data_IF_100780862561
#
_entry.id   IF_100780862561
#
_cell.length_a   1.000
_cell.length_b   1.000
_cell.length_c   1.000
_cell.angle_alpha   90.00
_cell.angle_beta   90.00
_cell.angle_gamma   90.00
#
_symmetry.space_group_name_H-M   'P 1'
#
loop_
_entity.id
_entity.type
_entity.pdbx_description
1 polymer ?
#
# COMPACT_ATOMS: atom_id res chain seq x y z
N UNK A 1 -51.43 17.60 3.27
CA UNK A 1 -49.79 17.77 2.23
C UNK A 1 -48.81 17.41 3.26
N UNK A 2 -48.37 16.26 2.74
CA UNK A 2 -47.27 15.86 3.61
C UNK A 2 -45.83 15.88 2.67
N UNK A 3 -45.18 16.93 2.59
CA UNK A 3 -44.22 17.06 1.69
C UNK A 3 -42.48 16.02 2.29
N UNK A 4 -43.10 14.73 1.27
CA UNK A 4 -41.63 13.98 1.85
C UNK A 4 -40.40 14.36 0.92
N UNK A 5 -39.62 14.71 1.97
CA UNK A 5 -37.69 14.84 1.56
C UNK A 5 -37.29 13.14 1.30
N UNK A 6 -36.83 13.32 -0.09
CA UNK A 6 -36.80 12.33 -0.89
C UNK A 6 -34.96 12.87 -0.27
N UNK A 7 -34.36 11.36 0.07
CA UNK A 7 -32.80 11.35 0.92
C UNK A 7 -32.11 12.10 -0.33
N UNK A 8 -31.48 12.89 -0.02
CA UNK A 8 -30.82 13.62 -0.58
C UNK A 8 -29.33 12.50 -1.59
N UNK A 9 -29.92 11.57 -2.53
CA UNK A 9 -28.09 11.11 -3.06
C UNK A 9 -27.06 11.68 -3.46
N UNK A 10 -26.14 11.40 -2.82
CA UNK A 10 -24.44 11.81 -2.77
C UNK A 10 -23.86 11.81 -4.26
N UNK A 11 -23.89 12.68 -4.86
CA UNK A 11 -22.90 12.50 -6.18
C UNK A 11 -21.71 11.40 -6.01
N UNK A 12 -22.04 10.61 -7.16
CA UNK A 12 -20.82 9.01 -7.58
C UNK A 12 -19.27 9.49 -7.70
N UNK A 13 -19.28 10.81 -7.57
CA UNK A 13 -17.54 10.86 -7.96
C UNK A 13 -17.18 11.17 -6.41
N UNK A 14 -16.40 9.99 -6.29
CA UNK A 14 -15.39 9.65 -4.65
C UNK A 14 -14.64 10.71 -4.64
N UNK A 15 -14.83 11.53 -4.07
CA UNK A 15 -14.38 12.74 -3.20
C UNK A 15 -13.27 11.88 -2.49
N UNK A 16 -11.95 11.93 -2.64
CA UNK A 16 -11.43 11.52 -1.33
C UNK A 16 -11.07 12.20 -0.32
N UNK A 17 -12.30 11.66 0.96
CA UNK A 17 -12.50 12.68 1.88
C UNK A 17 -12.74 11.52 3.15
N UNK A 18 -11.77 12.29 4.42
CA UNK A 18 -11.86 11.13 5.83
C UNK A 18 -12.80 12.53 6.59
N UNK A 19 -13.74 11.81 7.32
CA UNK A 19 -14.17 12.22 8.69
C UNK A 19 -13.36 13.02 9.84
N UNK A 20 -12.31 12.17 10.21
CA UNK A 20 -11.73 12.48 10.54
C UNK A 20 -9.67 12.25 10.52
N UNK A 21 -9.00 12.46 11.21
CA UNK A 21 -7.74 12.07 10.79
C UNK A 21 -6.59 11.24 12.48
N UNK A 22 -6.74 10.09 12.08
CA UNK A 22 -5.86 9.30 12.74
C UNK A 22 -4.00 10.37 13.08
N UNK A 23 -3.89 10.74 14.35
CA UNK A 23 -2.46 11.40 14.75
C UNK A 23 -1.85 10.64 15.80
N UNK A 24 -0.87 9.91 15.68
CA UNK A 24 0.20 9.38 17.08
C UNK A 24 1.34 10.35 17.17
N UNK A 25 1.30 11.78 16.72
CA UNK A 25 1.94 12.60 17.33
C UNK A 25 2.34 13.38 17.68
N UNK A 26 3.29 14.81 18.83
CA UNK A 26 3.22 15.05 19.52
C UNK A 26 1.70 15.91 19.70
N UNK A 27 1.96 16.08 21.70
CA UNK A 27 -0.01 17.42 21.71
C UNK A 27 0.35 18.64 20.65
N UNK A 28 1.38 18.96 20.73
CA UNK A 28 1.61 20.00 19.73
C UNK A 28 0.67 19.88 18.75
N UNK A 29 1.20 18.94 18.15
CA UNK A 29 0.94 18.70 16.96
C UNK A 29 -0.80 18.25 16.89
N UNK A 30 -1.17 17.41 17.86
CA UNK A 30 -2.95 16.97 17.69
C UNK A 30 -3.38 18.24 18.40
N UNK A 31 -3.12 19.20 19.34
CA UNK A 31 -3.60 20.25 19.41
C UNK A 31 -3.78 21.29 18.90
N UNK A 32 -2.54 21.55 17.52
CA UNK A 32 -2.75 22.31 16.58
C UNK A 32 -3.85 21.82 15.40
N UNK A 33 -4.00 20.95 15.05
CA UNK A 33 -4.89 20.31 14.50
C UNK A 33 -6.55 20.26 14.99
N UNK A 34 -6.68 19.92 16.29
CA UNK A 34 -8.04 20.53 16.81
C UNK A 34 -8.37 21.78 16.86
N UNK A 35 -7.29 22.46 17.48
CA UNK A 35 -7.39 24.19 17.14
C UNK A 35 -8.12 24.60 15.73
N UNK A 36 -7.71 24.35 14.76
CA UNK A 36 -7.56 24.15 13.33
C UNK A 36 -9.39 23.61 12.88
N UNK A 37 -10.23 23.31 13.94
CA UNK A 37 -11.31 21.76 13.53
C UNK A 37 -11.03 20.78 12.59
N UNK A 38 -10.34 20.27 13.19
CA UNK A 38 -9.24 19.39 12.27
C UNK A 38 -9.80 18.15 13.33
N UNK A 39 -10.51 16.84 13.28
CA UNK A 39 -11.27 16.26 14.34
C UNK A 39 -10.19 15.14 14.14
N UNK A 40 -9.65 14.78 15.48
CA UNK A 40 -8.19 13.84 15.49
C UNK A 40 -8.38 12.85 16.44
N UNK A 41 -8.09 11.27 16.21
CA UNK A 41 -7.95 10.25 16.77
C UNK A 41 -6.84 10.00 16.90
N UNK A 42 -6.22 9.94 18.43
CA UNK A 42 -5.18 10.41 18.94
C UNK A 42 -4.20 8.12 19.25
N UNK A 43 -3.72 8.31 19.70
CA UNK A 43 -3.36 6.98 20.02
C UNK A 43 -2.41 7.14 21.25
N UNK A 44 -3.04 6.51 22.29
CA UNK A 44 -2.07 5.80 23.77
C UNK A 44 -1.84 4.96 24.37
N UNK A 45 -1.16 4.45 25.16
CA UNK A 45 -0.37 2.68 24.91
C UNK A 45 0.66 2.66 24.86
N UNK A 46 1.12 1.35 23.70
CA UNK A 46 1.63 1.01 23.18
C UNK A 46 1.66 2.31 21.14
N UNK A 47 2.10 3.08 21.25
CA UNK A 47 2.58 3.21 20.05
C UNK A 47 3.34 3.33 18.93
N UNK A 48 3.28 2.43 17.81
CA UNK A 48 4.40 1.33 17.34
C UNK A 48 5.06 2.59 16.39
N UNK A 49 5.23 3.73 15.70
CA UNK A 49 5.53 4.87 15.82
C UNK A 49 7.28 5.13 17.04
N UNK A 50 6.68 4.96 17.90
CA UNK A 50 7.47 5.41 19.19
C UNK A 50 8.39 3.90 19.60
N UNK A 51 8.04 2.67 19.21
CA UNK A 51 8.97 1.69 19.52
C UNK A 51 10.08 1.71 19.62
N UNK A 52 10.97 2.13 18.60
CA UNK A 52 12.75 2.14 19.16
C UNK A 52 12.72 3.18 20.33
N UNK A 53 11.74 3.75 20.91
CA UNK A 53 12.14 4.77 21.86
C UNK A 53 11.62 4.10 23.33
N UNK A 54 10.42 3.12 22.88
CA UNK A 54 9.61 2.92 24.16
C UNK A 54 10.54 1.26 24.25
N UNK A 55 11.63 1.16 23.66
CA UNK A 55 12.10 -0.36 23.80
C UNK A 55 11.39 -1.38 23.31
N UNK A 56 10.89 -1.25 21.84
CA UNK A 56 10.18 -2.86 21.13
C UNK A 56 8.60 -2.56 21.79
N UNK A 57 8.04 -3.40 20.85
CA UNK A 57 6.64 -3.36 21.34
C UNK A 57 6.57 -4.67 22.93
N UNK A 58 5.70 -3.76 23.33
CA UNK A 58 5.91 -3.73 24.47
C UNK A 58 4.26 -3.32 25.58
N UNK A 59 4.04 -4.57 26.23
CA UNK A 59 2.61 -3.64 26.88
C UNK A 59 2.52 -2.83 27.94
N UNK A 60 1.57 -1.95 27.72
CA UNK A 60 1.66 -0.59 28.36
C UNK A 60 1.06 -0.94 29.66
N UNK A 61 1.31 0.20 31.43
CA UNK A 61 0.41 -0.19 31.83
C UNK A 61 0.02 -1.31 32.96
N UNK A 62 0.96 -2.26 33.01
CA UNK A 62 1.30 -3.24 33.78
C UNK A 62 1.51 -2.91 35.31
N UNK A 63 2.05 -1.28 35.35
CA UNK A 63 2.30 -1.01 36.92
C UNK A 63 1.18 -0.08 37.43
N UNK A 64 1.02 0.29 38.82
CA UNK A 64 -0.11 1.06 38.82
C UNK A 64 1.19 2.70 38.15
N UNK A 65 1.60 2.78 38.74
CA UNK A 65 2.61 4.16 37.71
C UNK A 65 2.35 3.98 36.42
N UNK A 66 2.65 3.00 35.39
CA UNK A 66 2.35 2.93 33.99
C UNK A 66 1.04 3.14 33.60
N UNK A 67 -0.19 2.98 34.12
CA UNK A 67 -1.50 2.69 33.97
C UNK A 67 -1.90 4.37 34.27
N UNK A 68 -1.42 4.99 35.59
CA UNK A 68 -1.58 6.36 35.66
C UNK A 68 -1.15 6.91 34.96
N UNK A 69 -0.02 6.87 33.88
CA UNK A 69 0.87 7.36 32.78
C UNK A 69 -0.46 7.27 31.75
N UNK A 70 -0.53 6.04 31.19
CA UNK A 70 -1.67 5.93 30.21
C UNK A 70 -2.93 7.25 29.95
N UNK A 71 -3.60 7.10 31.76
CA UNK A 71 -4.56 7.40 31.92
C UNK A 71 -4.62 9.07 31.46
N UNK A 72 -2.83 9.73 32.61
CA UNK A 72 -2.82 11.22 32.22
C UNK A 72 -2.41 11.49 30.80
N UNK A 73 -2.23 10.33 29.64
CA UNK A 73 -1.78 10.52 28.77
C UNK A 73 -3.66 10.82 27.86
N UNK A 74 -4.33 10.00 28.50
CA UNK A 74 -5.90 10.23 27.83
C UNK A 74 -6.14 11.51 28.17
N UNK A 75 -6.19 12.35 29.21
CA UNK A 75 -6.86 13.44 29.80
C UNK A 75 -5.94 14.27 29.33
N UNK A 76 -5.04 14.47 28.94
CA UNK A 76 -3.89 15.21 28.09
C UNK A 76 -4.74 15.33 26.39
N UNK A 77 -5.14 14.07 26.13
CA UNK A 77 -5.75 14.17 24.50
C UNK A 77 -7.17 14.98 24.90
N UNK A 78 -8.06 14.87 25.73
CA UNK A 78 -9.22 15.18 26.24
C UNK A 78 -9.00 16.72 26.40
N UNK A 79 -8.42 17.41 26.84
CA UNK A 79 -8.07 18.53 27.25
C UNK A 79 -7.73 19.68 25.82
N UNK A 80 -6.82 18.61 25.33
CA UNK A 80 -6.33 19.76 23.58
C UNK A 80 -7.22 19.67 22.74
N UNK A 81 -8.78 18.51 22.79
CA UNK A 81 -9.60 18.42 22.03
C UNK A 81 -9.52 17.20 20.97
N UNK A 82 -8.81 16.18 21.11
CA UNK A 82 -9.14 15.04 20.66
C UNK A 82 -10.23 14.38 20.89
N UNK A 83 -11.23 13.76 20.00
CA UNK A 83 -12.06 13.58 20.39
C UNK A 83 -12.17 12.05 20.98
N UNK A 84 -11.50 11.18 19.98
CA UNK A 84 -10.76 9.53 20.52
C UNK A 84 -9.42 9.26 20.32
N UNK A 85 -9.19 8.01 20.76
CA UNK A 85 -7.88 7.82 20.77
C UNK A 85 -7.98 5.99 20.91
N UNK A 86 -7.11 5.78 19.99
CA UNK A 86 -6.43 4.09 19.82
C UNK A 86 -5.47 3.85 21.44
N UNK A 87 -6.10 2.54 21.69
CA UNK A 87 -5.75 1.89 22.85
C UNK A 87 -4.88 1.07 22.74
N UNK A 88 -3.47 0.81 22.59
CA UNK A 88 -2.97 -0.18 22.30
C UNK A 88 -2.61 -0.54 23.39
N UNK A 89 -2.06 -2.23 23.21
CA UNK A 89 -2.08 -3.57 24.32
C UNK A 89 -1.48 -2.53 25.81
N UNK A 90 -2.58 -2.51 26.11
CA UNK A 90 -2.79 -2.01 27.87
C UNK A 90 -3.71 -3.04 28.50
N UNK A 91 -3.20 -3.31 29.78
CA UNK A 91 -4.14 -4.16 30.39
C UNK A 91 -5.85 -4.05 30.56
N UNK A 92 -6.43 -5.11 29.95
CA UNK A 92 -8.15 -5.89 29.80
C UNK A 92 -9.12 -4.43 31.11
N UNK A 93 -7.99 -4.56 32.17
CA UNK A 93 -9.20 -4.02 33.20
C UNK A 93 -8.80 -2.37 33.49
N UNK A 94 -7.46 -1.75 32.93
CA UNK A 94 -6.89 -0.73 32.96
C UNK A 94 -7.69 0.04 31.45
N UNK A 95 -7.78 -0.81 30.92
CA UNK A 95 -8.60 -0.49 29.37
C UNK A 95 -10.00 0.24 29.46
N UNK A 96 -10.40 -1.05 30.05
CA UNK A 96 -12.12 -0.36 30.43
C UNK A 96 -12.33 0.25 31.05
N UNK A 97 -11.39 0.61 32.55
CA UNK A 97 -11.70 1.38 33.64
C UNK A 97 -11.61 3.17 32.53
N UNK A 98 -10.07 3.58 32.14
CA UNK A 98 -10.10 4.40 30.91
C UNK A 98 -11.58 5.30 30.07
N UNK A 99 -11.86 3.97 29.58
CA UNK A 99 -13.03 4.10 28.80
C UNK A 99 -14.51 4.56 29.30
N UNK A 100 -14.59 3.98 30.34
CA UNK A 100 -16.02 4.28 31.35
C UNK A 100 -15.58 5.76 31.90
N UNK A 101 -14.11 6.51 32.18
CA UNK A 101 -14.30 7.20 32.78
C UNK A 101 -13.59 8.55 31.87
N UNK A 102 -13.64 8.57 30.47
CA UNK A 102 -13.51 9.79 29.29
C UNK A 102 -14.32 9.71 28.95
N UNK A 103 -15.15 10.92 28.11
CA UNK A 103 -16.32 10.86 27.06
C UNK A 103 -15.10 10.59 25.33
N UNK A 104 -13.94 10.44 25.74
CA UNK A 104 -13.29 10.21 24.03
C UNK A 104 -13.87 8.70 24.01
N UNK A 105 -13.74 8.71 22.59
CA UNK A 105 -14.13 7.22 21.95
C UNK A 105 -12.57 6.89 22.08
N UNK A 106 -12.64 5.11 22.71
CA UNK A 106 -11.80 4.75 22.86
C UNK A 106 -11.92 3.45 22.05
N UNK A 107 -10.81 3.25 20.68
CA UNK A 107 -10.72 2.38 20.14
C UNK A 107 -9.47 1.26 20.49
N UNK A 108 -9.80 0.16 20.91
CA UNK A 108 -8.99 -1.04 21.40
C UNK A 108 -8.57 -1.51 20.50
N UNK A 109 -7.36 -2.03 20.50
CA UNK A 109 -6.49 -3.26 20.11
C UNK A 109 -5.48 -3.89 21.36
N UNK A 110 -5.63 -5.37 21.30
CA UNK A 110 -4.98 -5.56 22.36
C UNK A 110 -5.06 -4.84 23.65
N UNK A 111 -6.63 -4.59 23.86
CA UNK A 111 -6.88 -4.08 25.42
C UNK A 111 -7.90 -4.53 25.79
N UNK A 112 -8.28 -5.85 25.91
CA UNK A 112 -9.49 -6.00 25.87
C UNK A 112 -10.63 -5.81 25.33
N UNK A 113 -12.30 -6.21 26.13
CA UNK A 113 -13.12 -5.88 24.99
C UNK A 113 -13.69 -4.59 25.55
N UNK A 114 -13.12 -4.27 26.78
CA UNK A 114 -13.95 -2.76 27.66
C UNK A 114 -13.82 -1.33 26.78
N UNK A 115 -13.21 -1.38 25.91
CA UNK A 115 -13.36 -0.29 24.66
C UNK A 115 -14.24 0.05 23.95
N UNK A 116 -14.55 1.15 23.80
CA UNK A 116 -15.81 1.53 23.10
C UNK A 116 -16.07 0.77 21.41
N UNK A 117 -14.59 0.29 21.10
CA UNK A 117 -14.93 -0.31 19.83
C UNK A 117 -13.51 -1.27 19.67
N UNK A 118 -13.56 -2.00 18.75
CA UNK A 118 -12.04 -2.58 18.52
C UNK A 118 -12.03 -2.54 16.62
N UNK A 119 -10.77 -2.85 16.91
CA UNK A 119 -9.81 -2.93 15.51
C UNK A 119 -9.08 -3.31 15.32
N UNK A 120 -8.20 -3.98 14.24
CA UNK A 120 -7.38 -4.74 14.05
C UNK A 120 -6.55 -4.52 12.70
N UNK A 121 -5.77 -4.88 12.08
CA UNK A 121 -5.18 -4.35 10.72
C UNK A 121 -5.84 -5.68 9.63
N UNK A 122 -5.94 -5.30 8.66
CA UNK A 122 -6.45 -5.91 7.36
C UNK A 122 -5.35 -7.31 7.40
N UNK A 123 -4.42 -7.11 7.11
CA UNK A 123 -2.88 -8.37 7.07
C UNK A 123 -3.48 -8.56 8.15
N UNK A 124 -3.38 -8.36 9.55
CA UNK A 124 -3.65 -9.78 10.39
C UNK A 124 -4.74 -10.57 10.12
N UNK A 125 -5.88 -9.75 10.30
CA UNK A 125 -7.25 -10.32 9.45
C UNK A 125 -7.35 -11.71 8.85
N UNK A 126 -6.78 -11.04 7.68
CA UNK A 126 -6.57 -11.92 6.31
C UNK A 126 -5.29 -12.81 6.17
N UNK A 127 -4.49 -12.45 7.48
CA UNK A 127 -3.51 -13.61 7.55
C UNK A 127 -2.46 -13.70 6.07
N UNK A 128 -2.09 -12.07 5.93
CA UNK A 128 -1.06 -11.80 4.85
C UNK A 128 0.50 -11.70 5.56
N UNK A 129 0.53 -12.30 6.82
CA UNK A 129 1.89 -11.66 7.76
C UNK A 129 2.06 -12.90 7.40
N UNK A 130 3.63 -13.44 6.89
CA UNK A 130 4.43 -14.41 7.30
C UNK A 130 5.26 -14.36 8.41
N UNK A 131 5.41 -15.11 9.38
CA UNK A 131 6.38 -15.23 10.19
C UNK A 131 5.47 -15.01 11.47
N UNK A 132 5.86 -13.97 12.28
CA UNK A 132 5.55 -13.33 13.78
C UNK A 132 4.12 -12.63 13.19
N UNK A 133 3.48 -12.66 14.26
CA UNK A 133 2.10 -12.12 14.45
C UNK A 133 1.66 -11.95 15.75
N UNK A 134 1.59 -10.99 16.01
CA UNK A 134 0.67 -10.23 17.54
C UNK A 134 0.11 -11.08 17.98
N UNK A 135 0.51 -11.45 19.74
CA UNK A 135 -0.64 -12.42 20.02
C UNK A 135 -1.94 -11.71 20.58
N UNK A 136 -2.34 -10.11 20.70
CA UNK A 136 -3.60 -9.77 20.24
C UNK A 136 -4.12 -9.74 18.78
N UNK A 137 -3.61 -10.47 17.45
CA UNK A 137 -4.12 -10.59 16.83
C UNK A 137 -5.43 -11.97 16.79
N UNK A 138 -6.63 -11.76 16.06
CA UNK A 138 -6.97 -13.20 15.01
C UNK A 138 -6.95 -12.83 13.53
N UNK A 139 -6.25 -14.01 13.29
CA UNK A 139 -6.34 -14.39 11.77
C UNK A 139 -7.60 -15.46 11.34
N UNK A 140 -8.56 -15.07 10.19
CA UNK A 140 -9.18 -15.32 9.81
C UNK A 140 -9.57 -16.16 8.71
N UNK A 141 -8.36 -15.58 7.39
CA UNK A 141 -8.30 -16.10 6.10
C UNK A 141 -6.29 -16.46 6.28
N UNK A 142 -6.05 -17.31 5.06
CA UNK A 142 -4.37 -17.35 5.13
C UNK A 142 -4.09 -16.61 3.41
N UNK A 143 -3.88 -15.59 3.17
CA UNK A 143 -4.30 -14.93 2.15
C UNK A 143 -2.63 -15.22 1.52
N UNK A 144 -1.56 -14.85 2.33
CA UNK A 144 -0.65 -15.58 2.29
C UNK A 144 0.14 -16.61 1.26
N UNK A 145 -1.00 -17.40 1.81
CA UNK A 145 -0.56 -19.27 1.00
C UNK A 145 -0.99 -18.63 -0.84
N UNK A 146 -2.60 -17.96 -0.38
CA UNK A 146 -3.09 -17.85 -1.73
C UNK A 146 -2.27 -16.66 -2.74
N UNK A 147 -1.40 -15.54 -2.16
CA UNK A 147 -0.71 -15.15 -3.10
C UNK A 147 0.49 -16.08 -3.36
N UNK A 148 0.81 -16.82 -2.62
CA UNK A 148 2.38 -17.79 -2.87
C UNK A 148 1.68 -18.45 -3.85
N UNK A 149 1.21 -19.30 -4.17
CA UNK A 149 0.15 -20.17 -5.23
C UNK A 149 0.21 -19.38 -6.35
N UNK A 150 -0.78 -17.93 -6.03
CA UNK A 150 -0.55 -16.84 -7.33
C UNK A 150 0.64 -16.94 -7.83
N UNK A 151 1.90 -16.58 -7.30
CA UNK A 151 3.27 -16.03 -7.65
C UNK A 151 4.12 -16.95 -8.26
N UNK A 152 3.60 -18.69 -7.55
CA UNK A 152 4.06 -19.84 -8.44
C UNK A 152 3.14 -20.36 -9.85
N UNK A 153 2.05 -19.66 -10.09
CA UNK A 153 1.94 -19.38 -11.32
C UNK A 153 2.08 -18.41 -11.97
N UNK A 154 2.10 -16.94 -11.70
CA UNK A 154 2.95 -16.01 -12.45
C UNK A 154 4.06 -16.68 -13.29
N UNK A 155 5.35 -17.06 -12.45
CA UNK A 155 6.41 -17.65 -12.77
C UNK A 155 6.33 -18.83 -13.52
N UNK A 156 5.21 -19.44 -13.54
CA UNK A 156 5.13 -20.69 -14.63
C UNK A 156 4.69 -19.95 -16.19
N UNK A 157 3.94 -19.29 -16.24
CA UNK A 157 3.05 -18.50 -17.29
C UNK A 157 4.89 -17.88 -17.76
N UNK A 158 5.39 -17.12 -16.84
CA UNK A 158 6.55 -16.46 -17.80
C UNK A 158 7.12 -17.56 -18.27
N UNK A 159 7.78 -18.81 -17.53
CA UNK A 159 8.26 -19.83 -18.08
C UNK A 159 7.68 -19.73 -19.61
N UNK A 160 6.88 -20.46 -19.63
CA UNK A 160 6.03 -21.24 -20.64
C UNK A 160 6.02 -20.08 -22.04
N UNK A 161 5.90 -18.84 -21.47
CA UNK A 161 6.16 -17.81 -22.68
C UNK A 161 7.59 -17.72 -22.88
N UNK A 162 8.48 -17.41 -22.25
CA UNK A 162 9.98 -17.83 -22.53
C UNK A 162 9.97 -18.94 -23.57
N UNK A 163 9.92 -20.31 -23.11
CA UNK A 163 9.64 -21.38 -24.05
C UNK A 163 9.30 -21.08 -25.16
N UNK A 164 7.98 -21.04 -25.38
CA UNK A 164 7.35 -20.24 -26.52
C UNK A 164 8.04 -19.57 -27.64
N UNK A 165 8.63 -18.41 -26.57
CA UNK A 165 9.71 -17.34 -27.89
C UNK A 165 10.72 -18.50 -28.45
N UNK A 166 10.93 -19.17 -27.46
CA UNK A 166 13.12 -19.55 -27.48
C UNK A 166 12.58 -20.58 -28.53
N UNK A 167 11.34 -21.50 -28.75
CA UNK A 167 11.03 -22.86 -29.83
C UNK A 167 10.38 -21.99 -31.10
N UNK A 168 10.25 -20.20 -31.08
CA UNK A 168 9.19 -19.47 -32.10
C UNK A 168 7.99 -20.21 -32.08
N UNK A 169 7.82 -20.84 -31.30
CA UNK A 169 6.34 -21.27 -30.95
C UNK A 169 5.13 -19.97 -31.06
N UNK A 170 5.59 -18.72 -29.77
CA UNK A 170 5.18 -17.57 -29.89
C UNK A 170 6.22 -16.45 -30.28
N UNK A 171 5.45 -15.76 -31.86
CA UNK A 171 4.08 -15.07 -31.72
C UNK A 171 3.64 -16.54 -32.86
N UNK A 172 2.52 -17.22 -32.23
CA UNK A 172 1.62 -18.12 -33.05
C UNK A 172 1.08 -17.14 -34.48
N UNK A 173 0.09 -17.74 -35.03
CA UNK A 173 -0.23 -17.12 -36.57
C UNK A 173 -1.27 -16.30 -36.05
N UNK A 174 -2.29 -16.46 -34.97
CA UNK A 174 -3.28 -15.57 -34.40
C UNK A 174 -3.03 -14.76 -33.49
N UNK A 175 -1.45 -14.27 -33.28
CA UNK A 175 -1.16 -13.27 -32.21
C UNK A 175 -0.35 -12.21 -33.44
N UNK A 176 -0.47 -12.53 -34.43
CA UNK A 176 0.50 -11.85 -35.63
C UNK A 176 -0.78 -10.59 -36.28
N UNK A 177 -0.18 -9.14 -35.61
CA UNK A 177 -0.70 -8.21 -36.20
C UNK A 177 -0.77 -8.47 -37.82
N UNK A 178 -2.04 -9.01 -38.36
CA UNK A 178 -2.53 -8.98 -40.08
C UNK A 178 -2.97 -7.65 -40.86
N UNK A 179 -2.24 -7.44 -41.69
CA UNK A 179 -2.52 -6.45 -42.55
C UNK A 179 -4.14 -6.55 -43.05
N UNK A 180 -5.04 -6.04 -42.69
CA UNK A 180 -6.83 -6.55 -43.14
C UNK A 180 -6.79 -5.86 -44.44
N UNK A 181 -5.93 -4.97 -44.51
CA UNK A 181 -5.89 -4.59 -45.99
C UNK A 181 -4.83 -5.47 -46.63
N UNK A 182 -5.95 -6.00 -47.75
CA UNK A 182 -5.00 -6.70 -49.11
C UNK A 182 -3.82 -5.71 -49.55
N UNK A 183 -2.90 -6.53 -48.83
CA UNK A 183 -1.27 -6.22 -49.94
C UNK A 183 -2.19 -6.56 -51.50
N UNK A 184 -2.69 -6.20 -52.06
CA UNK A 184 -2.81 -6.89 -53.41
C UNK A 184 -2.20 -6.69 -54.10
N UNK A 185 -1.03 -7.00 -55.03
CA UNK A 185 -0.32 -7.25 -55.86
C UNK A 185 1.01 -6.68 -55.69
N UNK A 186 2.07 -7.58 -55.52
CA UNK A 186 3.48 -7.51 -56.17
C UNK A 186 3.85 -8.66 -56.10
N UNK A 187 3.38 -9.17 -57.20
CA UNK A 187 3.46 -10.85 -57.65
C UNK A 187 3.25 -10.75 -58.98
N UNK A 188 2.97 -9.60 -59.62
CA UNK A 188 2.29 -9.26 -61.01
C UNK A 188 3.73 -8.57 -61.90
N UNK A 189 4.73 -7.94 -61.66
CA UNK A 189 5.87 -6.94 -61.35
C UNK A 189 7.20 -7.76 -61.91
N UNK A 190 7.49 -9.12 -61.86
CA UNK A 190 8.87 -10.08 -61.90
C UNK A 190 8.72 -10.93 -63.32
N UNK A 191 7.75 -10.28 -64.40
CA UNK A 191 7.99 -10.91 -65.40
C UNK A 191 8.76 -10.93 -66.09
N UNK A 192 9.41 -9.29 -66.28
CA UNK A 192 10.35 -8.19 -66.90
C UNK A 192 11.79 -8.36 -66.23
N UNK A 193 12.63 -8.57 -64.90
CA UNK A 193 13.82 -8.47 -64.78
C UNK A 193 14.47 -9.21 -64.39
N UNK A 194 15.66 -9.67 -65.69
CA UNK A 194 16.66 -10.63 -65.36
C UNK A 194 17.48 -10.40 -64.57
N UNK A 195 17.65 -11.26 -63.68
CA UNK A 195 18.87 -10.77 -62.24
C UNK A 195 19.66 -10.83 -62.83
N UNK A 196 20.86 -9.80 -62.23
CA UNK A 196 21.93 -9.46 -62.69
C UNK A 196 22.55 -10.42 -62.23
N UNK A 197 23.61 -11.09 -62.35
CA UNK A 197 24.91 -12.35 -62.06
C UNK A 197 25.98 -11.62 -61.16
N UNK A 198 25.77 -12.72 -60.22
CA UNK A 198 26.45 -12.30 -59.10
C UNK A 198 28.30 -12.52 -59.21
N UNK A 199 28.55 -11.14 -58.93
CA UNK A 199 30.25 -10.89 -59.07
C UNK A 199 30.66 -9.32 -58.69
N UNK A 200 31.10 -9.43 -57.62
CA UNK A 200 32.07 -8.50 -56.92
C UNK A 200 31.35 -7.22 -56.29
N UNK A 201 31.16 -7.50 -55.32
CA UNK A 201 31.39 -6.59 -54.20
C UNK A 201 32.54 -6.60 -53.31
N UNK A 202 33.37 -5.87 -53.97
CA UNK A 202 34.77 -5.33 -53.00
C UNK A 202 34.25 -4.12 -52.14
N UNK A 203 34.80 -4.96 -50.91
CA UNK A 203 34.88 -4.32 -49.61
C UNK A 203 35.67 -2.69 -49.56
N UNK A 204 35.24 -1.52 -49.01
CA UNK A 204 35.25 -0.45 -48.75
C UNK A 204 34.88 -0.61 -47.21
N UNK A 205 36.27 -0.62 -46.25
CA UNK A 205 36.65 -0.37 -45.23
C UNK A 205 37.01 1.28 -45.29
N UNK A 206 35.44 1.89 -44.47
CA UNK A 206 36.14 3.32 -44.14
C UNK A 206 36.65 3.51 -42.79
N UNK A 207 37.89 3.96 -42.76
CA UNK A 207 38.43 4.26 -41.11
C UNK A 207 38.32 5.22 -40.66
N UNK A 208 37.54 5.42 -39.46
CA UNK A 208 37.11 7.03 -38.62
C UNK A 208 38.32 7.03 -37.95
N UNK A 209 39.50 8.16 -38.22
CA UNK A 209 40.37 8.60 -37.69
C UNK A 209 40.01 9.60 -36.32
N UNK A 210 40.06 9.25 -35.39
CA UNK A 210 40.28 9.97 -33.90
C UNK A 210 40.83 11.02 -33.89
N UNK A 211 40.47 12.19 -33.60
CA UNK A 211 40.83 12.99 -32.69
C UNK A 211 40.52 13.79 -32.26
N UNK A 212 41.13 13.67 -30.91
CA UNK A 212 40.75 14.54 -29.45
C UNK A 212 41.14 15.92 -29.22
N UNK A 213 40.30 16.33 -28.56
CA UNK A 213 40.88 17.51 -27.65
C UNK A 213 40.39 17.67 -26.66
N UNK A 214 41.16 18.20 -25.13
CA UNK A 214 41.15 17.88 -24.35
C UNK A 214 40.03 19.29 -23.16
N UNK A 215 39.66 18.78 -22.17
CA UNK A 215 39.41 19.92 -21.25
C UNK A 215 38.84 21.69 -21.40
N UNK A 216 38.22 21.68 -20.37
CA UNK A 216 38.15 21.65 -19.07
C UNK A 216 36.57 21.48 -18.35
N UNK A 217 36.97 20.59 -16.73
CA UNK A 217 35.66 20.78 -15.90
C UNK A 217 35.28 22.17 -15.23
N UNK A 218 34.25 22.30 -14.68
CA UNK A 218 33.75 23.61 -13.69
C UNK A 218 32.41 22.87 -13.29
N UNK A 219 33.04 22.23 -11.71
CA UNK A 219 31.90 22.45 -10.95
C UNK A 219 30.49 22.24 -10.86
#
# INVERSE_FOLDING_TARGET
MTSGSEPRRRPAGGTMCGDCFYCAASLDIQKLLCDNAVPVVAHVGLIPSQCTWTGGFKVVGKTAKSAKAVWDHVKRLETIGCFGAELEVVPDRVAEAISKSTPMIMLGMGAGAGADAQYLFAEDILGYTTGHKPRHAKTYRNFAAEYERLQQERVAAFKEFISDVETGAYPAPACRAHNRHRIRTLRSEHQGVKAPTFGQVRSRRQSVRHRGSSAPAAI
#
